data_IF_130029630299
#
_entry.id   IF_130029630299
#
_cell.length_a   1.000
_cell.length_b   1.000
_cell.length_c   1.000
_cell.angle_alpha   90.00
_cell.angle_beta   90.00
_cell.angle_gamma   90.00
#
_symmetry.space_group_name_H-M   'P 1'
#
loop_
_entity.id
_entity.type
_entity.pdbx_description
1 polymer ?
#
# COMPACT_ATOMS: atom_id res chain seq x y z
N UNK A 1 20.05 68.87 -23.23
CA UNK A 1 21.06 67.15 -23.18
C UNK A 1 20.45 66.47 -21.78
N UNK A 2 20.50 67.02 -20.88
CA UNK A 2 20.33 66.67 -19.77
C UNK A 2 19.27 65.60 -18.89
N UNK A 3 17.87 66.38 -19.56
CA UNK A 3 16.80 65.37 -19.40
C UNK A 3 16.58 64.30 -20.10
N UNK A 4 17.35 63.67 -21.45
CA UNK A 4 17.72 62.57 -22.05
C UNK A 4 17.77 61.47 -21.13
N UNK A 5 19.12 62.08 -20.15
CA UNK A 5 19.82 61.01 -19.46
C UNK A 5 19.02 61.06 -18.25
N UNK A 6 18.33 61.44 -18.14
CA UNK A 6 17.33 61.17 -16.47
C UNK A 6 16.54 60.52 -17.12
N UNK A 7 15.49 60.61 -17.96
CA UNK A 7 14.53 59.56 -18.69
C UNK A 7 15.78 58.23 -19.17
N UNK A 8 16.44 57.93 -19.60
CA UNK A 8 17.32 56.93 -19.69
C UNK A 8 17.70 55.85 -18.09
N UNK A 9 18.18 56.87 -17.64
CA UNK A 9 17.97 56.09 -16.34
C UNK A 9 16.73 56.06 -15.10
N UNK A 10 15.65 56.44 -15.42
CA UNK A 10 14.63 56.15 -14.64
C UNK A 10 14.02 54.82 -15.42
N UNK A 11 14.13 54.76 -16.45
CA UNK A 11 14.14 53.17 -17.50
C UNK A 11 14.70 51.88 -17.05
N UNK A 12 16.25 52.25 -16.94
CA UNK A 12 16.86 50.98 -16.32
C UNK A 12 16.83 50.82 -15.24
N UNK A 13 16.42 51.83 -14.09
CA UNK A 13 15.81 51.90 -12.89
C UNK A 13 14.45 50.79 -12.52
N UNK A 14 13.86 51.25 -13.61
CA UNK A 14 12.11 50.10 -13.75
C UNK A 14 12.50 48.90 -14.45
N UNK A 15 13.86 49.03 -15.19
CA UNK A 15 13.66 47.75 -15.90
C UNK A 15 14.47 46.55 -14.84
N UNK A 16 15.60 47.13 -14.22
CA UNK A 16 16.28 46.40 -13.22
C UNK A 16 15.34 45.68 -11.92
N UNK A 17 14.68 46.88 -11.31
CA UNK A 17 13.11 46.00 -10.22
C UNK A 17 12.50 45.59 -10.84
N UNK A 18 11.96 45.80 -12.11
CA UNK A 18 11.18 44.52 -12.82
C UNK A 18 11.81 43.03 -12.67
N UNK A 19 13.17 42.97 -13.61
CA UNK A 19 14.02 42.02 -14.06
C UNK A 19 13.99 40.95 -12.15
N UNK A 20 14.65 41.91 -11.08
CA UNK A 20 14.84 41.24 -9.94
C UNK A 20 13.32 41.22 -8.92
N UNK A 21 12.28 42.04 -9.19
CA UNK A 21 11.18 41.23 -9.13
C UNK A 21 10.44 40.28 -9.44
N UNK A 22 10.68 39.88 -10.60
CA UNK A 22 10.35 38.33 -11.39
C UNK A 22 11.47 37.50 -11.12
N UNK A 23 12.72 37.60 -11.10
CA UNK A 23 13.55 36.68 -10.19
C UNK A 23 13.00 36.06 -8.95
N UNK A 24 12.50 37.15 -7.85
CA UNK A 24 12.70 36.79 -7.08
C UNK A 24 10.82 35.79 -7.15
N UNK A 25 10.18 36.58 -7.39
CA UNK A 25 9.14 35.76 -7.76
C UNK A 25 9.10 34.14 -8.62
N UNK A 26 9.70 33.71 -9.39
CA UNK A 26 10.44 32.73 -10.20
C UNK A 26 11.10 32.01 -9.10
N UNK A 27 12.13 32.54 -8.30
CA UNK A 27 12.57 31.78 -7.40
C UNK A 27 11.80 31.45 -5.86
N UNK A 28 10.68 31.88 -5.88
CA UNK A 28 9.86 31.43 -4.50
C UNK A 28 8.83 30.69 -5.26
N UNK A 29 8.34 30.32 -6.59
CA UNK A 29 7.79 29.22 -7.34
C UNK A 29 8.72 28.21 -7.59
N UNK A 30 10.07 28.59 -7.55
CA UNK A 30 10.69 27.05 -7.79
C UNK A 30 10.84 27.08 -6.01
N UNK A 31 10.59 27.31 -4.88
CA UNK A 31 10.96 27.20 -3.38
C UNK A 31 9.71 26.57 -3.26
N UNK A 32 8.03 27.09 -3.42
CA UNK A 32 6.76 26.85 -3.43
C UNK A 32 6.90 25.43 -3.84
N UNK A 33 6.69 25.06 -4.91
CA UNK A 33 6.34 23.10 -5.41
C UNK A 33 6.63 22.68 -4.10
N UNK A 34 6.20 22.41 -3.43
CA UNK A 34 6.03 21.28 -2.48
C UNK A 34 6.10 20.18 -3.08
N UNK A 35 6.96 19.52 -3.35
CA UNK A 35 6.83 18.03 -3.46
C UNK A 35 5.27 17.42 -2.82
N UNK A 36 4.34 16.98 -3.49
CA UNK A 36 2.89 16.76 -2.79
C UNK A 36 3.44 15.29 -2.79
N UNK A 37 4.43 14.77 -1.77
CA UNK A 37 4.94 13.64 -1.99
C UNK A 37 3.37 12.37 -2.21
N UNK A 38 2.86 12.55 -3.45
CA UNK A 38 1.88 11.78 -3.45
C UNK A 38 1.62 10.14 -2.02
N UNK A 39 0.39 9.80 -2.08
CA UNK A 39 0.00 9.02 -0.59
C UNK A 39 0.59 7.41 -1.87
N UNK A 40 1.40 6.82 -1.15
CA UNK A 40 1.89 5.38 -1.61
C UNK A 40 1.02 4.74 -1.86
N UNK A 41 0.89 4.84 -3.23
CA UNK A 41 -0.52 3.58 -3.70
C UNK A 41 0.69 2.45 -4.00
N UNK A 42 0.26 1.43 -3.51
CA UNK A 42 0.73 0.02 -3.56
C UNK A 42 0.82 -0.52 -5.10
N UNK A 43 2.02 -1.07 -5.68
CA UNK A 43 2.43 -1.46 -6.72
C UNK A 43 1.78 -2.71 -7.03
N UNK A 44 1.66 -2.90 -8.01
CA UNK A 44 0.56 -4.42 -8.88
C UNK A 44 0.97 -4.46 -9.97
N UNK A 45 1.94 -5.60 -10.20
CA UNK A 45 2.07 -6.08 -11.99
C UNK A 45 1.93 -7.84 -11.70
N UNK A 46 1.17 -8.29 -13.05
CA UNK A 46 1.02 -9.57 -13.55
C UNK A 46 1.84 -9.76 -14.43
N UNK A 47 2.24 -10.71 -14.70
CA UNK A 47 3.12 -10.99 -16.34
C UNK A 47 2.38 -12.79 -16.08
N UNK A 48 2.48 -13.61 -17.50
CA UNK A 48 2.20 -14.48 -17.54
C UNK A 48 3.40 -14.99 -19.01
N UNK A 49 3.78 -16.27 -18.68
CA UNK A 49 4.54 -17.09 -19.99
C UNK A 49 3.59 -18.42 -19.86
N UNK A 50 3.26 -19.12 -21.13
CA UNK A 50 2.81 -19.95 -21.19
C UNK A 50 3.80 -21.34 -22.25
N UNK A 51 3.62 -22.24 -21.92
CA UNK A 51 4.60 -23.47 -22.48
C UNK A 51 3.80 -24.40 -23.02
N UNK A 52 4.04 -24.96 -24.43
CA UNK A 52 3.95 -23.83 -25.43
C UNK A 52 3.39 -23.09 -25.65
N UNK A 53 3.89 -22.16 -26.08
CA UNK A 53 3.43 -20.45 -26.24
C UNK A 53 1.95 -20.60 -27.34
N UNK A 54 0.89 -20.46 -26.91
CA UNK A 54 0.15 -20.61 -27.85
C UNK A 54 -0.24 -19.20 -28.20
N UNK A 55 0.36 -18.62 -28.90
CA UNK A 55 -0.10 -18.22 -30.46
C UNK A 55 -0.23 -19.73 -31.11
N UNK A 56 -1.06 -20.27 -30.67
CA UNK A 56 -0.56 -21.32 -31.24
C UNK A 56 -2.01 -22.77 -30.29
N UNK A 57 -2.12 -23.35 -31.57
CA UNK A 57 -2.50 -24.37 -31.58
C UNK A 57 -1.34 -25.36 -31.07
N UNK A 58 -2.11 -26.24 -29.35
CA UNK A 58 -1.77 -27.07 -29.12
C UNK A 58 -1.81 -28.03 -30.06
N UNK A 59 -1.03 -28.77 -30.87
CA UNK A 59 -1.19 -29.86 -31.63
C UNK A 59 -1.21 -31.13 -31.29
N UNK A 60 -2.70 -31.48 -31.15
CA UNK A 60 -2.84 -32.93 -30.01
C UNK A 60 -2.92 -33.53 -31.47
N UNK A 61 -2.23 -35.03 -31.48
CA UNK A 61 -2.67 -35.82 -32.80
C UNK A 61 -2.88 -36.74 -32.55
N UNK A 62 -3.58 -37.82 -32.91
CA UNK A 62 -4.79 -38.59 -32.42
C UNK A 62 -4.16 -39.62 -31.89
N UNK A 63 -2.57 -40.24 -32.11
CA UNK A 63 -2.43 -41.32 -32.00
C UNK A 63 -1.92 -40.73 -30.22
N UNK A 64 -1.51 -39.71 -29.33
CA UNK A 64 -1.09 -39.34 -28.11
C UNK A 64 -2.47 -39.07 -27.36
N UNK A 65 -3.28 -38.63 -27.91
CA UNK A 65 -4.93 -38.36 -27.56
C UNK A 65 -4.37 -37.31 -25.86
N UNK A 66 -3.71 -37.59 -25.42
CA UNK A 66 -3.69 -36.59 -24.20
C UNK A 66 -2.63 -35.64 -24.43
N UNK A 67 -2.69 -34.65 -23.63
CA UNK A 67 -1.62 -33.39 -23.46
C UNK A 67 -2.13 -32.53 -22.30
N UNK A 68 -0.49 -31.88 -21.51
CA UNK A 68 -0.57 -31.07 -20.74
C UNK A 68 0.31 -30.20 -20.88
N UNK A 69 -0.23 -28.94 -20.61
CA UNK A 69 0.47 -27.87 -20.69
C UNK A 69 0.74 -26.73 -19.76
N UNK A 70 1.52 -26.21 -19.77
CA UNK A 70 1.77 -25.37 -18.45
C UNK A 70 1.50 -23.84 -18.72
N UNK A 71 0.82 -23.25 -17.79
CA UNK A 71 0.65 -21.61 -17.95
C UNK A 71 1.62 -20.95 -16.65
N UNK A 72 2.74 -20.62 -16.19
CA UNK A 72 2.91 -19.74 -15.12
C UNK A 72 2.22 -18.35 -15.29
N UNK A 73 1.87 -18.06 -13.91
CA UNK A 73 1.83 -16.80 -13.42
C UNK A 73 2.59 -16.34 -12.80
N UNK A 74 3.10 -14.82 -12.80
CA UNK A 74 4.14 -13.95 -12.07
C UNK A 74 3.18 -13.27 -11.42
N UNK A 75 3.19 -12.94 -10.41
CA UNK A 75 2.67 -11.55 -9.19
C UNK A 75 3.75 -11.01 -8.74
N UNK A 76 4.06 -9.57 -8.98
CA UNK A 76 4.49 -8.91 -7.65
C UNK A 76 3.59 -7.54 -7.33
N UNK A 77 3.87 -7.60 -5.79
CA UNK A 77 3.06 -6.87 -5.32
C UNK A 77 3.54 -6.43 -4.09
N UNK A 78 3.58 -5.10 -4.03
CA UNK A 78 4.74 -4.34 -2.11
C UNK A 78 3.06 -3.91 -1.18
N UNK A 79 2.55 -4.37 -1.64
CA UNK A 79 1.16 -3.65 -1.14
C UNK A 79 0.90 -5.20 0.64
N UNK A 80 1.27 -4.44 1.46
CA UNK A 80 1.64 -4.80 3.18
C UNK A 80 0.33 -6.29 3.78
N UNK A 81 -0.67 -5.67 2.88
CA UNK A 81 -2.16 -6.59 3.22
C UNK A 81 -2.00 -7.49 2.34
N UNK A 82 -1.09 -7.96 0.56
CA UNK A 82 -1.30 -8.97 0.12
C UNK A 82 -2.14 -8.66 -0.92
N UNK A 83 -2.68 -9.39 -1.49
CA UNK A 83 -3.80 -9.52 -2.60
C UNK A 83 -4.65 -10.87 -2.71
N UNK A 84 -5.49 -11.15 -3.90
CA UNK A 84 -6.24 -12.32 -4.28
C UNK A 84 -5.63 -12.88 -5.26
N UNK A 85 -5.24 -13.88 -5.75
CA UNK A 85 -5.24 -13.95 -7.33
C UNK A 85 -6.41 -15.23 -7.72
N UNK A 86 -6.95 -15.47 -8.71
CA UNK A 86 -7.95 -16.13 -8.93
C UNK A 86 -8.22 -16.72 -10.17
N UNK A 87 -8.44 -17.48 -10.84
CA UNK A 87 -8.45 -17.58 -12.36
C UNK A 87 -10.19 -18.64 -12.73
N UNK A 88 -10.82 -18.30 -13.94
CA UNK A 88 -11.37 -18.40 -13.98
C UNK A 88 -11.87 -18.52 -15.96
N UNK A 89 -13.10 -19.50 -16.64
CA UNK A 89 -13.25 -18.93 -18.15
C UNK A 89 -13.70 -17.33 -17.85
N UNK A 90 -13.52 -16.71 -19.29
CA UNK A 90 -13.90 -15.51 -19.58
C UNK A 90 -15.64 -15.25 -19.20
N UNK A 91 -16.35 -16.12 -19.49
CA UNK A 91 -17.55 -16.30 -18.96
C UNK A 91 -18.06 -17.53 -18.87
N UNK A 92 -19.11 -18.38 -17.98
CA UNK A 92 -19.78 -19.22 -17.77
C UNK A 92 -19.46 -20.60 -18.77
N UNK A 93 -19.31 -20.68 -19.96
CA UNK A 93 -19.17 -21.68 -20.63
C UNK A 93 -17.30 -22.18 -20.81
N UNK A 94 -17.45 -22.99 -19.78
CA UNK A 94 -16.27 -23.95 -19.74
C UNK A 94 -15.75 -24.71 -20.28
N UNK A 95 -17.06 -25.06 -21.23
CA UNK A 95 -15.93 -26.00 -22.82
C UNK A 95 -15.04 -25.46 -23.52
N UNK A 96 -14.04 -25.81 -24.02
CA UNK A 96 -13.53 -25.31 -25.39
C UNK A 96 -14.47 -25.74 -26.57
N UNK A 97 -15.04 -24.63 -27.18
CA UNK A 97 -15.69 -24.90 -28.58
C UNK A 97 -15.22 -24.36 -29.90
N UNK A 98 -15.87 -24.72 -31.22
CA UNK A 98 -15.02 -24.52 -32.21
C UNK A 98 -16.02 -23.69 -33.24
N UNK A 99 -15.32 -22.82 -33.90
CA UNK A 99 -16.02 -21.49 -34.75
C UNK A 99 -16.56 -22.47 -35.91
N UNK A 100 -15.81 -24.10 -36.57
CA UNK A 100 -15.85 -24.07 -37.72
C UNK A 100 -16.59 -25.59 -37.50
N UNK A 101 -17.46 -26.53 -36.48
CA UNK A 101 -17.84 -27.55 -36.03
C UNK A 101 -19.07 -27.61 -34.80
N UNK A 102 -19.61 -28.19 -34.36
CA UNK A 102 -20.57 -28.31 -33.46
C UNK A 102 -19.71 -29.09 -32.05
N UNK A 103 -18.93 -29.67 -32.42
CA UNK A 103 -18.03 -30.69 -31.43
C UNK A 103 -17.29 -29.75 -30.26
N UNK A 104 -17.47 -30.33 -28.87
CA UNK A 104 -17.09 -29.72 -27.91
C UNK A 104 -16.26 -30.59 -26.97
N UNK A 105 -14.84 -30.07 -26.29
CA UNK A 105 -14.49 -30.59 -25.22
C UNK A 105 -14.70 -30.34 -24.14
N UNK A 106 -15.28 -31.17 -23.24
CA UNK A 106 -15.89 -30.37 -22.14
C UNK A 106 -15.25 -30.13 -20.97
N UNK A 107 -15.77 -29.69 -19.74
CA UNK A 107 -15.20 -29.52 -18.50
C UNK A 107 -15.06 -30.91 -18.16
N UNK A 108 -14.22 -31.58 -17.19
CA UNK A 108 -14.27 -32.65 -16.51
C UNK A 108 -15.03 -31.90 -15.29
N UNK A 109 -15.74 -33.62 -14.82
CA UNK A 109 -17.24 -32.99 -14.08
C UNK A 109 -16.80 -33.08 -12.33
N UNK A 110 -15.46 -33.60 -12.26
CA UNK A 110 -14.93 -34.13 -11.05
C UNK A 110 -13.31 -34.01 -10.85
N UNK A 111 -13.22 -33.98 -9.44
CA UNK A 111 -11.18 -34.01 -9.23
C UNK A 111 -11.06 -35.34 -10.24
N UNK A 112 -10.28 -35.55 -11.35
CA UNK A 112 -9.61 -36.82 -11.80
C UNK A 112 -7.91 -36.32 -12.19
N UNK A 113 -7.50 -37.37 -12.32
CA UNK A 113 -5.78 -37.70 -12.90
C UNK A 113 -6.32 -37.68 -14.20
N UNK A 114 -5.27 -37.38 -15.55
CA UNK A 114 -5.42 -36.75 -16.72
C UNK A 114 -5.19 -38.09 -16.65
N UNK A 115 -4.66 -39.54 -16.89
CA UNK A 115 -4.90 -40.42 -17.39
C UNK A 115 -6.06 -41.25 -17.36
N UNK A 116 -7.02 -40.82 -16.45
CA UNK A 116 -8.59 -41.40 -16.14
C UNK A 116 -9.94 -40.02 -16.80
N UNK A 117 -9.16 -39.01 -17.35
CA UNK A 117 -10.00 -38.08 -17.99
C UNK A 117 -11.13 -38.73 -18.70
N UNK A 118 -12.51 -38.36 -18.90
CA UNK A 118 -13.14 -38.89 -20.53
C UNK A 118 -12.76 -38.28 -21.38
N UNK A 119 -12.87 -38.84 -22.69
CA UNK A 119 -12.50 -38.14 -23.96
C UNK A 119 -13.11 -37.30 -24.06
N UNK A 120 -12.73 -36.19 -24.81
CA UNK A 120 -12.90 -34.85 -25.08
C UNK A 120 -13.10 -34.11 -24.11
N UNK A 121 -12.21 -34.23 -23.01
CA UNK A 121 -12.60 -33.21 -21.81
C UNK A 121 -10.99 -32.39 -21.59
N UNK A 122 -11.08 -31.06 -20.86
CA UNK A 122 -10.40 -30.64 -20.51
C UNK A 122 -10.50 -30.42 -18.59
N UNK A 123 -9.29 -30.02 -18.09
CA UNK A 123 -9.02 -29.65 -16.24
C UNK A 123 -7.90 -28.90 -16.47
N UNK A 124 -7.52 -27.75 -14.88
CA UNK A 124 -7.01 -27.59 -14.80
C UNK A 124 -6.60 -28.05 -13.24
N UNK A 125 -4.94 -27.74 -13.02
CA UNK A 125 -4.64 -28.24 -11.81
C UNK A 125 -3.30 -27.26 -11.53
N UNK A 126 -3.45 -26.86 -10.12
CA UNK A 126 -2.50 -25.77 -9.56
C UNK A 126 -1.32 -26.77 -9.01
N UNK A 127 -0.37 -26.41 -9.62
CA UNK A 127 0.89 -26.85 -8.95
C UNK A 127 1.32 -28.31 -10.05
N UNK A 128 2.06 -29.27 -9.42
CA UNK A 128 3.20 -30.10 -10.21
C UNK A 128 1.84 -31.11 -9.68
N UNK A 129 1.21 -31.58 -8.75
CA UNK A 129 1.02 -32.51 -7.86
C UNK A 129 -0.42 -32.54 -7.77
N UNK A 130 -1.00 -33.90 -7.75
CA UNK A 130 -2.70 -33.87 -7.32
C UNK A 130 -3.28 -34.28 -8.93
N UNK A 131 -4.91 -34.38 -9.02
CA UNK A 131 -5.81 -34.76 -9.06
C UNK A 131 -5.78 -32.95 -10.44
N UNK A 132 -6.71 -33.58 -11.60
CA UNK A 132 -7.21 -31.94 -12.66
C UNK A 132 -8.50 -32.03 -11.58
N UNK A 133 -8.58 -30.64 -11.60
CA UNK A 133 -10.14 -29.90 -11.32
C UNK A 133 -10.86 -29.37 -12.52
N UNK A 134 -12.34 -29.67 -12.23
CA UNK A 134 -12.68 -28.55 -13.30
C UNK A 134 -12.78 -27.04 -13.56
N UNK A 135 -12.65 -27.09 -14.77
CA UNK A 135 -12.24 -25.52 -15.66
C UNK A 135 -13.52 -24.65 -14.61
N UNK A 136 -13.02 -23.88 -14.16
CA UNK A 136 -13.26 -22.55 -13.06
C UNK A 136 -14.28 -21.47 -14.02
N UNK A 137 -15.69 -21.50 -13.61
CA UNK A 137 -16.36 -21.08 -14.75
C UNK A 137 -16.31 -19.23 -14.01
N UNK A 138 -16.53 -18.14 -14.78
CA UNK A 138 -16.82 -16.68 -14.52
C UNK A 138 -18.04 -16.27 -13.00
N UNK A 139 -18.36 -17.20 -12.88
CA UNK A 139 -19.27 -17.37 -11.53
C UNK A 139 -18.83 -17.92 -10.63
N UNK A 140 -17.74 -18.78 -10.69
CA UNK A 140 -17.07 -19.87 -9.45
C UNK A 140 -15.31 -19.78 -9.77
N UNK A 141 -15.21 -19.09 -9.84
CA UNK A 141 -13.54 -18.63 -10.13
C UNK A 141 -12.70 -19.12 -8.83
N UNK A 142 -11.71 -20.04 -9.32
CA UNK A 142 -10.85 -20.69 -8.64
C UNK A 142 -9.91 -20.01 -8.17
N UNK A 143 -9.65 -19.76 -6.23
CA UNK A 143 -8.31 -19.58 -6.22
C UNK A 143 -7.40 -19.87 -6.59
N UNK A 144 -6.28 -19.14 -7.09
CA UNK A 144 -4.56 -19.21 -6.77
C UNK A 144 -3.97 -19.14 -5.87
N UNK A 145 -4.03 -18.03 -5.32
CA UNK A 145 -3.30 -17.46 -4.13
C UNK A 145 -3.94 -16.48 -3.21
N UNK A 146 -4.09 -16.39 -1.95
CA UNK A 146 -4.88 -15.59 -1.07
C UNK A 146 -3.33 -15.16 -0.35
N UNK A 147 -2.43 -14.14 -0.37
CA UNK A 147 -1.56 -13.55 0.64
C UNK A 147 -2.22 -12.60 1.68
N UNK A 148 -1.29 -12.35 2.81
CA UNK A 148 -2.03 -11.20 3.48
C UNK A 148 -0.68 -10.63 4.08
N UNK A 149 0.30 -10.51 3.18
CA UNK A 149 1.80 -9.78 2.68
C UNK A 149 2.01 -9.66 1.41
N UNK A 150 3.13 -9.08 1.47
CA UNK A 150 3.81 -7.82 0.31
C UNK A 150 4.43 -9.73 -0.23
N UNK A 151 4.43 -9.49 -1.81
CA UNK A 151 5.27 -10.57 -2.15
C UNK A 151 6.82 -10.51 -1.63
N UNK A 152 7.53 -12.26 -0.83
CA UNK A 152 8.75 -12.26 -0.21
C UNK A 152 9.54 -11.76 -1.07
N UNK A 153 9.86 -12.45 -2.63
CA UNK A 153 11.60 -12.47 -3.30
C UNK A 153 10.43 -11.00 -4.86
N UNK A 154 10.43 -10.09 -4.08
CA UNK A 154 9.67 -9.25 -5.35
C UNK A 154 9.12 -9.82 -5.85
N UNK A 155 8.51 -11.13 -6.83
CA UNK A 155 7.74 -11.89 -7.32
C UNK A 155 7.35 -13.21 -6.72
N UNK A 156 5.76 -13.53 -6.86
CA UNK A 156 5.64 -14.92 -6.43
C UNK A 156 4.75 -15.58 -7.90
N UNK A 157 4.99 -16.61 -8.00
CA UNK A 157 4.73 -17.56 -8.84
C UNK A 157 4.23 -18.96 -8.98
N UNK A 158 3.20 -18.73 -9.21
CA UNK A 158 2.07 -19.79 -9.62
C UNK A 158 2.35 -20.65 -11.06
N UNK A 159 1.74 -21.74 -10.90
CA UNK A 159 2.03 -23.03 -11.73
C UNK A 159 0.53 -22.98 -11.90
N UNK A 160 -0.25 -23.13 -13.03
CA UNK A 160 -1.55 -24.24 -13.51
C UNK A 160 -0.98 -24.84 -14.67
N UNK A 161 -1.55 -26.45 -14.34
CA UNK A 161 -1.39 -26.84 -15.45
C UNK A 161 -2.91 -27.30 -16.41
N UNK A 162 -2.52 -27.30 -17.18
CA UNK A 162 -4.02 -27.32 -18.15
C UNK A 162 -3.89 -28.77 -19.16
N UNK A 163 -4.88 -30.02 -18.46
CA UNK A 163 -4.67 -31.39 -19.00
C UNK A 163 -5.96 -31.46 -19.45
N UNK A 164 -5.84 -32.29 -20.75
CA UNK A 164 -6.95 -32.42 -22.27
C UNK A 164 -6.71 -33.82 -22.50
N UNK A 165 -7.71 -34.69 -22.51
CA UNK A 165 -7.84 -35.68 -23.79
C UNK A 165 -8.54 -36.00 -24.58
N UNK A 166 -8.69 -36.05 -26.01
CA UNK A 166 -9.47 -36.29 -27.12
C UNK A 166 -9.73 -37.31 -27.19
N UNK A 167 -10.67 -37.69 -28.19
CA UNK A 167 -11.29 -38.98 -28.78
C UNK A 167 -10.61 -38.82 -30.49
N UNK A 168 -10.40 -40.59 -30.40
CA UNK A 168 -9.44 -40.42 -32.15
C UNK A 168 -11.03 -39.62 -32.97
N UNK A 169 -11.84 -39.35 -32.83
CA UNK A 169 -12.83 -39.06 -33.59
C UNK A 169 -13.05 -37.88 -33.81
N UNK A 170 -13.02 -37.13 -32.65
CA UNK A 170 -12.88 -35.70 -32.87
C UNK A 170 -13.04 -34.75 -34.13
N UNK A 171 -13.66 -34.36 -34.55
CA UNK A 171 -13.58 -33.67 -35.51
C UNK A 171 -12.00 -32.60 -35.57
N UNK A 172 -12.17 -32.87 -36.98
CA UNK A 172 -10.32 -31.79 -36.88
C UNK A 172 -11.17 -30.25 -36.88
N UNK A 173 -10.16 -29.39 -36.15
CA UNK A 173 -10.29 -27.80 -35.86
C UNK A 173 -10.05 -27.30 -34.70
N UNK A 174 -10.10 -26.30 -34.88
CA UNK A 174 -9.36 -25.14 -33.98
C UNK A 174 -10.64 -24.98 -32.85
N UNK A 175 -10.30 -25.88 -31.50
CA UNK A 175 -11.17 -25.42 -30.06
C UNK A 175 -10.54 -24.38 -28.87
N UNK A 176 -11.10 -23.53 -29.08
CA UNK A 176 -10.83 -22.84 -28.03
C UNK A 176 -11.52 -22.02 -26.93
N UNK A 177 -10.89 -21.52 -25.41
CA UNK A 177 -11.54 -20.63 -24.45
C UNK A 177 -10.47 -20.46 -24.11
N UNK A 178 -11.15 -18.88 -23.50
CA UNK A 178 -10.41 -18.16 -23.27
C UNK A 178 -10.60 -17.94 -20.97
N UNK A 179 -9.18 -17.92 -20.89
CA UNK A 179 -8.95 -18.19 -19.33
C UNK A 179 -8.31 -16.95 -18.71
N UNK A 180 -8.75 -16.31 -17.95
CA UNK A 180 -8.55 -14.93 -17.23
C UNK A 180 -8.12 -15.30 -15.77
N UNK A 181 -7.09 -14.57 -15.76
CA UNK A 181 -5.99 -14.40 -14.20
C UNK A 181 -6.49 -13.21 -13.73
N UNK A 182 -6.94 -12.89 -12.82
CA UNK A 182 -7.64 -11.83 -11.85
C UNK A 182 -6.84 -11.72 -10.83
N UNK A 183 -6.06 -10.26 -10.75
CA UNK A 183 -5.77 -10.32 -9.29
C UNK A 183 -5.45 -9.39 -8.77
N UNK A 184 -6.50 -8.89 -7.46
CA UNK A 184 -6.92 -7.75 -6.44
C UNK A 184 -6.17 -7.59 -5.64
N UNK A 185 -5.29 -6.44 -5.35
CA UNK A 185 -4.65 -6.54 -3.78
C UNK A 185 -5.83 -5.80 -3.01
N UNK A 186 -5.69 -6.32 -1.62
CA UNK A 186 -6.36 -5.71 -0.58
C UNK A 186 -6.43 -4.65 -0.03
N UNK A 187 -6.50 -4.38 0.77
CA UNK A 187 -7.45 -3.02 1.13
C UNK A 187 -5.77 -2.57 2.06
N UNK A 188 -5.66 -1.13 1.59
CA UNK A 188 -3.93 -0.83 2.24
C UNK A 188 -4.50 0.65 2.81
N UNK A 189 -4.69 0.70 4.41
CA UNK A 189 -5.25 1.94 5.08
C UNK A 189 -3.47 2.12 4.95
N UNK A 190 -3.60 3.72 4.74
CA UNK A 190 -1.93 3.93 4.84
C UNK A 190 -1.76 4.53 6.17
N UNK A 191 -0.48 3.95 6.49
CA UNK A 191 0.09 4.35 7.63
C UNK A 191 1.13 5.32 7.67
N UNK A 192 1.00 6.15 8.56
CA UNK A 192 1.73 7.14 9.22
C UNK A 192 2.66 6.75 10.49
N UNK A 193 3.83 7.10 10.40
CA UNK A 193 5.14 6.92 11.10
C UNK A 193 5.36 8.11 11.34
N UNK A 194 5.94 8.34 12.74
CA UNK A 194 6.41 9.57 13.54
C UNK A 194 8.04 9.67 13.25
N UNK A 195 8.44 10.66 13.03
CA UNK A 195 10.14 11.14 13.08
C UNK A 195 10.82 9.80 14.59
N UNK A 196 11.58 9.85 14.44
CA UNK A 196 12.58 9.26 15.35
C UNK A 196 12.49 10.20 16.77
N UNK A 197 13.13 9.95 18.03
CA UNK A 197 11.99 11.33 19.02
C UNK A 197 12.82 12.69 19.34
N UNK A 198 14.21 12.33 18.55
CA UNK A 198 15.19 13.70 18.84
C UNK A 198 14.75 14.63 17.83
N UNK A 199 14.58 14.38 16.30
CA UNK A 199 14.21 15.00 15.31
C UNK A 199 12.95 15.29 15.48
N UNK A 200 11.61 14.25 16.10
CA UNK A 200 10.52 14.56 16.59
C UNK A 200 10.21 16.09 17.32
N UNK A 201 11.25 16.03 18.55
CA UNK A 201 11.11 17.45 19.36
C UNK A 201 12.13 18.43 19.20
N UNK A 202 13.05 18.32 18.45
CA UNK A 202 13.77 19.29 17.81
C UNK A 202 12.77 20.21 16.71
N UNK A 203 12.24 19.35 15.72
CA UNK A 203 10.78 20.14 15.11
C UNK A 203 9.83 20.64 16.40
N UNK A 204 8.89 20.01 16.89
CA UNK A 204 8.79 20.80 17.88
C UNK A 204 8.52 22.12 18.57
N UNK A 205 10.17 21.90 19.05
CA UNK A 205 11.31 22.51 19.77
C UNK A 205 11.12 24.17 19.10
N UNK A 206 11.91 24.11 17.58
CA UNK A 206 11.49 25.12 16.36
C UNK A 206 10.11 25.64 16.17
N UNK A 207 9.44 24.74 15.42
CA UNK A 207 8.03 25.21 15.58
C UNK A 207 7.42 26.18 16.63
N UNK A 208 7.63 25.75 17.84
CA UNK A 208 7.09 26.50 18.79
C UNK A 208 7.87 27.80 19.43
N UNK A 209 9.22 28.01 19.27
CA UNK A 209 10.26 28.58 19.84
C UNK A 209 10.50 28.11 21.33
N UNK A 210 10.53 26.77 21.58
CA UNK A 210 10.38 26.31 23.04
C UNK A 210 9.80 25.70 23.67
N UNK A 211 10.40 24.11 24.03
CA UNK A 211 9.45 22.75 24.28
C UNK A 211 8.58 23.63 25.67
N UNK A 212 8.75 24.06 26.35
CA UNK A 212 8.35 24.94 27.34
C UNK A 212 7.04 25.77 27.43
N UNK A 213 6.68 26.01 25.98
CA UNK A 213 5.46 26.99 25.77
C UNK A 213 4.11 26.04 25.15
N UNK A 214 4.86 24.77 25.06
CA UNK A 214 3.48 23.70 24.56
C UNK A 214 3.03 23.12 25.87
N UNK A 215 1.69 23.83 26.20
CA UNK A 215 0.92 22.96 27.21
C UNK A 215 -0.11 21.88 26.87
N UNK A 216 -0.47 21.84 25.55
CA UNK A 216 -1.46 20.72 25.01
C UNK A 216 -0.71 20.20 23.78
N UNK A 217 -1.25 18.60 23.54
CA UNK A 217 -0.29 18.19 22.25
C UNK A 217 -1.80 17.38 22.06
N UNK A 218 -1.72 18.08 20.85
CA UNK A 218 -3.57 16.90 20.10
C UNK A 218 -3.50 16.68 18.91
N UNK A 219 -4.31 16.20 18.10
CA UNK A 219 -4.48 15.83 16.61
C UNK A 219 -5.17 16.96 16.74
N UNK A 220 -5.12 17.38 14.94
CA UNK A 220 -6.44 18.07 14.16
C UNK A 220 -6.86 16.95 13.19
N UNK A 221 -8.28 17.19 13.01
CA UNK A 221 -8.85 16.89 12.51
C UNK A 221 -8.66 17.19 10.84
N UNK A 222 -8.62 18.59 11.09
CA UNK A 222 -8.27 19.75 9.42
C UNK A 222 -7.11 19.53 9.14
N UNK A 223 -6.43 19.88 7.94
CA UNK A 223 -5.06 20.13 7.43
C UNK A 223 -4.69 21.08 7.91
N UNK A 224 -3.45 21.41 8.15
CA UNK A 224 -3.22 22.86 8.59
C UNK A 224 -3.11 23.92 7.70
N UNK A 225 -3.07 25.17 7.32
CA UNK A 225 -3.29 26.25 6.95
C UNK A 225 -1.77 26.79 6.80
N UNK A 226 -1.56 27.42 5.11
CA UNK A 226 -0.07 27.85 5.21
C UNK A 226 0.20 28.76 6.11
N UNK A 227 -0.92 29.51 6.71
CA UNK A 227 -0.36 30.37 8.33
C UNK A 227 0.25 29.82 9.41
N UNK A 228 -0.30 28.55 9.40
CA UNK A 228 0.31 27.44 10.34
C UNK A 228 1.53 27.22 10.58
N UNK A 229 2.20 27.49 9.85
CA UNK A 229 3.63 27.40 8.92
C UNK A 229 3.91 25.87 9.57
N UNK A 230 3.19 24.82 8.84
CA UNK A 230 3.98 23.56 9.53
C UNK A 230 5.05 22.89 8.94
N UNK A 231 5.70 21.92 9.74
CA UNK A 231 6.67 20.96 9.37
C UNK A 231 6.51 19.55 9.58
N UNK A 232 7.21 18.65 8.87
CA UNK A 232 6.72 17.39 8.32
C UNK A 232 7.35 16.58 9.50
N UNK A 233 6.52 15.66 9.97
CA UNK A 233 6.69 14.76 11.44
C UNK A 233 6.71 13.58 10.91
N UNK A 234 6.84 13.17 9.87
CA UNK A 234 6.60 11.60 9.05
C UNK A 234 8.43 11.44 9.29
N UNK A 235 8.49 9.98 8.93
CA UNK A 235 9.78 8.99 9.04
C UNK A 235 9.69 8.68 7.51
N UNK A 236 10.38 9.81 6.51
CA UNK A 236 10.10 9.83 5.26
C UNK A 236 10.62 8.30 4.80
N UNK A 237 11.33 7.97 5.40
CA UNK A 237 11.62 6.34 4.54
C UNK A 237 11.11 5.33 4.81
N UNK A 238 9.98 5.20 5.79
CA UNK A 238 8.85 4.35 6.36
C UNK A 238 7.24 4.82 6.45
N UNK A 239 7.41 6.30 6.13
CA UNK A 239 5.53 6.44 5.94
C UNK A 239 5.36 6.41 4.78
N UNK A 240 3.71 6.24 5.06
CA UNK A 240 3.14 5.96 3.28
C UNK A 240 2.23 7.30 3.43
N UNK A 241 1.95 8.45 4.46
CA UNK A 241 1.54 9.62 4.66
C UNK A 241 2.23 10.55 5.68
N UNK A 242 1.63 11.85 5.40
CA UNK A 242 2.71 12.74 5.86
C UNK A 242 2.19 12.89 7.02
N UNK A 243 2.99 13.24 8.16
CA UNK A 243 2.38 13.77 9.32
C UNK A 243 2.66 15.27 9.54
N UNK A 244 1.82 16.22 9.63
CA UNK A 244 2.01 17.59 9.23
C UNK A 244 2.02 18.34 10.89
N UNK A 245 2.77 18.80 12.01
CA UNK A 245 2.76 19.89 12.96
C UNK A 245 2.51 20.57 13.20
N UNK A 246 1.99 21.44 13.93
CA UNK A 246 2.40 22.62 14.08
C UNK A 246 1.97 23.46 15.44
N UNK A 247 2.06 24.38 16.06
CA UNK A 247 2.16 24.66 16.97
C UNK A 247 1.22 26.36 17.27
N UNK A 248 0.12 26.07 17.95
CA UNK A 248 -1.25 27.60 17.76
C UNK A 248 -1.11 28.06 19.31
N UNK A 249 0.15 29.43 19.09
CA UNK A 249 0.47 30.32 20.34
C UNK A 249 -0.72 30.79 21.26
N UNK A 250 -2.18 30.65 20.70
CA UNK A 250 -3.36 31.44 21.68
C UNK A 250 -3.85 30.18 22.28
N UNK A 251 -3.80 29.05 21.81
CA UNK A 251 -4.29 27.33 22.61
C UNK A 251 -2.94 27.11 23.39
N UNK A 252 -1.58 27.51 22.98
CA UNK A 252 -0.40 26.65 23.46
C UNK A 252 -0.52 25.46 23.16
N UNK A 253 -1.36 24.70 22.14
CA UNK A 253 -1.30 23.56 21.32
C UNK A 253 -0.64 23.35 20.69
N UNK A 254 0.49 22.08 20.49
CA UNK A 254 0.58 21.43 19.52
C UNK A 254 0.28 20.80 18.53
N UNK A 255 -0.43 20.64 17.54
CA UNK A 255 -1.14 20.48 16.89
C UNK A 255 -0.49 19.38 15.94
N UNK A 256 -0.62 18.07 15.62
CA UNK A 256 -0.36 17.21 14.52
C UNK A 256 -1.51 16.65 13.71
N UNK A 257 -1.27 16.85 12.01
CA UNK A 257 -2.42 16.03 11.45
C UNK A 257 -1.86 15.25 10.44
N UNK A 258 -2.52 13.69 10.05
CA UNK A 258 -2.31 13.52 9.07
C UNK A 258 -3.67 12.52 8.44
N UNK A 259 -3.60 12.28 7.22
CA UNK A 259 -4.86 11.40 6.73
C UNK A 259 -4.80 10.14 6.63
N UNK A 260 -4.00 9.51 6.98
CA UNK A 260 -3.92 8.29 7.64
C UNK A 260 -4.94 8.03 8.90
N UNK A 261 -5.83 7.17 9.50
CA UNK A 261 -6.62 6.62 9.55
C UNK A 261 -5.34 6.49 11.18
N UNK A 262 -4.15 5.94 11.54
CA UNK A 262 -3.34 5.69 12.55
C UNK A 262 -1.97 6.25 12.89
N UNK A 263 -1.64 7.29 13.70
CA UNK A 263 -0.21 7.73 13.35
C UNK A 263 0.69 6.34 14.35
N UNK A 264 1.51 5.54 13.88
CA UNK A 264 2.23 4.82 14.75
C UNK A 264 3.38 5.87 15.11
N UNK A 265 3.67 5.92 16.35
CA UNK A 265 5.20 6.28 16.56
C UNK A 265 6.23 5.27 16.05
N UNK A 266 7.57 6.13 15.60
CA UNK A 266 8.84 5.43 15.52
C UNK A 266 9.41 4.35 16.83
N UNK A 267 9.96 3.34 16.55
CA UNK A 267 10.73 2.58 16.91
C UNK A 267 11.35 3.03 18.30
N UNK A 268 12.34 4.37 17.90
CA UNK A 268 12.95 5.37 18.74
C UNK A 268 11.75 6.11 19.10
N UNK A 269 11.34 6.14 20.32
CA UNK A 269 10.16 6.96 20.66
C UNK A 269 10.48 7.17 22.41
N UNK A 270 11.79 6.75 22.37
CA UNK A 270 12.77 7.00 23.70
C UNK A 270 12.46 8.74 23.93
N UNK A 271 12.33 8.97 25.43
CA UNK A 271 12.15 10.51 25.65
C UNK A 271 11.62 11.75 24.90
N UNK A 272 10.22 10.79 23.92
CA UNK A 272 9.57 12.12 23.00
C UNK A 272 9.02 13.50 23.46
N UNK A 273 8.66 13.44 24.85
CA UNK A 273 8.25 14.39 25.58
C UNK A 273 9.43 14.93 27.02
N UNK A 274 10.40 14.51 26.84
CA UNK A 274 11.72 15.41 27.71
C UNK A 274 11.48 16.31 27.36
N UNK A 275 11.63 17.57 28.69
CA UNK A 275 11.59 18.59 28.64
C UNK A 275 10.51 19.27 27.90
N UNK A 276 9.43 18.54 28.35
CA UNK A 276 8.07 19.72 27.88
C UNK A 276 7.49 19.99 29.55
N UNK A 277 7.87 20.62 30.17
CA UNK A 277 8.32 20.82 31.45
C UNK A 277 6.43 21.81 31.79
N UNK A 278 6.16 22.31 31.13
CA UNK A 278 4.72 22.70 31.12
C UNK A 278 3.68 22.22 30.69
N UNK A 279 3.73 20.72 30.42
CA UNK A 279 2.78 20.25 28.91
C UNK A 279 1.78 19.47 30.32
N UNK A 280 0.45 20.06 30.23
CA UNK A 280 -0.70 19.46 31.47
C UNK A 280 -1.55 18.55 30.39
N UNK A 281 -1.76 18.20 28.94
CA UNK A 281 -2.21 17.03 28.68
C UNK A 281 -1.50 17.03 27.18
N UNK A 282 -2.10 15.36 26.77
CA UNK A 282 -1.46 14.74 25.74
C UNK A 282 -2.88 14.05 25.04
N UNK A 283 -3.66 14.22 24.34
CA UNK A 283 -4.67 13.62 23.42
C UNK A 283 -4.38 12.85 22.75
N UNK A 284 -4.16 11.59 23.59
CA UNK A 284 -3.91 10.01 22.82
C UNK A 284 -4.63 9.65 22.51
N UNK A 285 -6.32 10.08 22.37
CA UNK A 285 -7.35 9.25 21.72
C UNK A 285 -7.71 8.64 20.60
N UNK A 286 -6.56 9.15 19.70
CA UNK A 286 -6.69 8.69 18.30
C UNK A 286 -5.41 8.20 17.84
N UNK A 287 -5.14 6.98 18.61
CA UNK A 287 -3.84 5.83 17.64
C UNK A 287 -2.85 5.87 17.56
N UNK A 288 -2.15 6.84 19.10
CA UNK A 288 -0.29 6.52 18.84
C UNK A 288 -0.46 5.15 19.67
N UNK A 289 -0.42 4.39 18.80
CA UNK A 289 -0.22 2.71 19.59
C UNK A 289 0.93 2.60 21.03
N UNK A 290 -0.18 3.05 22.10
CA UNK A 290 0.57 2.92 23.53
C UNK A 290 1.58 1.41 23.25
N UNK A 291 1.88 0.76 23.04
CA UNK A 291 2.80 -0.35 23.03
C UNK A 291 4.43 0.10 23.03
N UNK A 292 4.30 1.01 22.26
CA UNK A 292 5.64 1.90 22.18
C UNK A 292 6.15 2.98 22.81
N UNK A 293 5.67 3.36 23.64
CA UNK A 293 5.42 4.63 24.61
C UNK A 293 5.90 3.62 26.02
N UNK A 294 5.17 2.66 26.29
CA UNK A 294 5.52 1.93 27.69
C UNK A 294 6.92 1.60 27.59
N UNK A 295 8.08 1.64 26.38
CA UNK A 295 9.40 1.05 26.72
C UNK A 295 9.80 2.80 27.14
N UNK A 296 9.43 3.80 27.34
CA UNK A 296 10.24 4.79 28.14
C UNK A 296 9.81 5.09 29.11
N UNK A 297 11.17 4.72 30.07
CA UNK A 297 11.01 5.11 31.64
C UNK A 297 10.69 6.39 31.96
N UNK A 298 10.98 7.33 31.02
CA UNK A 298 11.72 8.50 31.69
C UNK A 298 10.19 9.03 31.35
N UNK A 299 9.41 9.32 29.75
CA UNK A 299 8.12 9.63 29.87
C UNK A 299 6.88 9.23 30.93
N UNK A 300 7.50 8.29 31.44
CA UNK A 300 6.43 7.50 32.68
C UNK A 300 6.41 8.56 34.16
N UNK A 301 8.03 9.32 34.26
CA UNK A 301 7.86 10.39 35.19
C UNK A 301 7.22 11.35 35.09
N UNK A 302 7.00 12.00 33.73
CA UNK A 302 5.80 13.23 33.38
C UNK A 302 4.37 12.76 33.63
N UNK A 303 4.25 11.71 32.99
CA UNK A 303 2.46 11.33 32.79
C UNK A 303 2.30 10.84 34.22
N UNK A 304 3.03 9.71 34.84
CA UNK A 304 2.45 9.75 36.25
C UNK A 304 1.97 10.31 37.11
N UNK A 305 2.33 11.65 37.32
CA UNK A 305 1.13 12.68 37.67
C UNK A 305 0.24 12.70 37.06
N UNK A 306 0.21 13.16 35.80
CA UNK A 306 -1.13 14.10 35.15
C UNK A 306 -1.83 12.57 34.67
N UNK A 307 -1.62 11.41 34.28
CA UNK A 307 -2.43 10.03 33.93
C UNK A 307 -3.19 9.34 35.05
N UNK A 308 -2.84 9.52 36.12
CA UNK A 308 -3.46 8.50 37.10
C UNK A 308 -5.16 8.66 37.07
N UNK A 309 -5.83 9.39 36.73
CA UNK A 309 -7.17 9.71 37.07
C UNK A 309 -7.96 9.31 34.96
N UNK A 310 -6.73 8.99 34.60
CA UNK A 310 -7.51 8.49 32.92
C UNK A 310 -7.45 7.25 32.57
N UNK A 311 -6.04 6.94 32.86
CA UNK A 311 -5.34 5.45 32.35
C UNK A 311 -6.04 4.53 33.31
N UNK A 312 -6.60 4.48 34.64
CA UNK A 312 -7.16 4.08 35.04
C UNK A 312 -8.85 3.27 34.70
N UNK A 313 -9.07 4.26 33.94
CA UNK A 313 -10.45 3.95 32.85
C UNK A 313 -10.24 3.19 31.50
N UNK A 314 -9.13 3.59 31.00
CA UNK A 314 -8.48 2.62 29.71
C UNK A 314 -8.11 1.33 29.59
N UNK A 315 -7.26 1.17 30.95
CA UNK A 315 -7.06 -0.38 31.04
C UNK A 315 -7.99 -1.51 31.81
N UNK A 316 -9.03 -0.87 32.09
CA UNK A 316 -10.25 -1.96 32.36
C UNK A 316 -10.94 -3.09 30.80
N UNK A 317 -10.70 -2.68 29.88
CA UNK A 317 -11.32 -3.01 28.59
C UNK A 317 -10.21 -3.77 27.89
N UNK A 318 -8.83 -4.12 28.20
CA UNK A 318 -8.41 -4.35 27.92
C UNK A 318 -6.98 -5.86 28.53
N UNK A 319 -7.37 -6.85 28.24
CA UNK A 319 -6.44 -8.45 29.54
C UNK A 319 -4.94 -7.99 28.98
N UNK A 320 -4.25 -6.91 28.94
CA UNK A 320 -2.72 -6.88 29.65
C UNK A 320 -2.07 -6.81 30.46
N UNK A 321 -1.79 -8.09 31.27
CA UNK A 321 -0.97 -7.91 32.63
C UNK A 321 0.26 -6.83 32.25
N UNK A 322 0.27 -5.50 33.49
CA UNK A 322 1.71 -4.99 33.56
C UNK A 322 2.35 -5.31 34.43
N UNK A 323 3.31 -6.53 34.00
CA UNK A 323 4.22 -6.69 35.35
C UNK A 323 5.52 -5.31 35.50
N UNK A 324 5.35 -4.94 36.46
CA UNK A 324 6.24 -3.62 36.46
C UNK A 324 6.98 -4.23 37.44
N UNK A 325 8.41 -5.22 37.50
CA UNK A 325 9.39 -5.21 37.75
C UNK A 325 10.12 -3.55 38.54
N UNK A 326 10.31 -3.26 39.69
CA UNK A 326 11.05 -2.56 40.50
C UNK A 326 12.24 -3.03 40.63
N UNK A 327 13.42 -2.85 40.01
CA UNK A 327 14.63 -2.77 40.31
C UNK A 327 14.93 -1.37 40.36
#
# INVERSE_FOLDING_TARGET
>A
MFRKIIEKSKTQIIHTALLTFLVVLAFNAFFFVKNTEALRVPALAVSFSSTPRINGTAIINSTTQTAEYLVAVTVYSDNLTGYQATISTEDNETAMTSITNTDRIESISQNTPLANFPTNTWGIRLGDYGDFVPIPSASTPMTLALLGSKSVTNTDFYQANIGVKLASNLTSGQYTNSLIVSVVTHDYPPRALTLPSLYWRNAMKDTSGGLDKIKHFARSMTPPTVVDNPVHLEDDGTSDAEVLGWFDPASETFYYYSIADKVELNYDSSYMFLDFINLADIDLSLDLTLVRLLICRVCLGILVSLVWTSLVLILKTSPIWLVCSMM
#
